data_IF_769172514622
#
_entry.id   IF_769172514622
#
_cell.length_a   1.000
_cell.length_b   1.000
_cell.length_c   1.000
_cell.angle_alpha   90.00
_cell.angle_beta   90.00
_cell.angle_gamma   90.00
#
_symmetry.space_group_name_H-M   'P 1'
#
loop_
_entity.id
_entity.type
_entity.pdbx_description
1 polymer ?
#
# COMPACT_ATOMS: atom_id res chain seq x y z
N UNK A 1 6.77 -15.12 12.50
CA UNK A 1 8.55 -16.00 11.97
C UNK A 1 9.36 -15.11 11.28
N UNK A 2 10.67 -15.45 11.96
CA UNK A 2 11.75 -14.71 11.64
C UNK A 2 11.89 -12.86 12.16
N UNK A 3 11.15 -12.95 12.79
CA UNK A 3 11.04 -11.25 13.29
C UNK A 3 12.62 -10.96 13.87
N UNK A 4 13.28 -11.68 14.63
CA UNK A 4 14.54 -11.21 15.16
C UNK A 4 15.78 -10.99 13.72
N UNK A 5 15.51 -11.69 12.83
CA UNK A 5 16.45 -11.78 11.85
C UNK A 5 16.20 -10.00 10.58
N UNK A 6 14.49 -9.79 10.76
CA UNK A 6 14.52 -8.18 10.59
C UNK A 6 14.18 -7.05 11.22
N UNK A 7 14.75 -7.43 12.61
CA UNK A 7 15.26 -6.49 14.12
C UNK A 7 16.14 -6.29 14.21
N UNK A 8 17.08 -7.39 13.78
CA UNK A 8 18.84 -7.65 13.71
C UNK A 8 18.88 -6.78 12.20
N UNK A 9 18.15 -6.96 11.71
CA UNK A 9 18.95 -5.91 9.80
C UNK A 9 18.23 -4.43 10.09
N UNK A 10 17.69 -4.06 11.04
CA UNK A 10 16.75 -2.39 11.15
C UNK A 10 18.16 -2.38 12.41
N UNK A 11 18.24 -3.01 13.26
CA UNK A 11 19.22 -2.17 14.10
C UNK A 11 20.73 -1.96 14.08
N UNK A 12 21.20 -3.08 12.95
CA UNK A 12 22.30 -3.00 12.30
C UNK A 12 22.63 -1.76 10.91
N UNK A 13 21.09 -1.47 10.64
CA UNK A 13 21.37 -0.32 9.67
C UNK A 13 21.52 0.56 9.56
N UNK A 14 21.92 1.73 9.24
CA UNK A 14 22.08 3.39 9.08
C UNK A 14 20.89 4.13 9.60
N UNK A 15 19.75 3.46 9.56
CA UNK A 15 18.54 4.08 9.57
C UNK A 15 17.67 3.86 11.05
N UNK A 16 18.39 2.82 11.87
CA UNK A 16 17.74 2.28 12.86
C UNK A 16 17.39 3.83 13.66
N UNK A 17 18.14 4.56 14.21
CA UNK A 17 17.33 5.57 14.37
C UNK A 17 16.28 6.44 13.90
N UNK A 18 15.78 5.94 13.03
CA UNK A 18 14.41 6.47 12.09
C UNK A 18 13.16 5.15 12.10
N UNK A 19 13.69 4.54 12.28
CA UNK A 19 12.84 2.95 12.32
C UNK A 19 12.27 2.17 13.83
N UNK A 20 11.23 2.35 14.26
CA UNK A 20 10.53 1.67 15.32
C UNK A 20 9.58 0.39 15.05
N UNK A 21 10.21 -0.46 15.57
CA UNK A 21 9.99 -2.31 15.34
C UNK A 21 8.20 -2.44 16.30
N UNK A 22 7.18 -2.83 16.07
CA UNK A 22 6.93 -3.65 16.89
C UNK A 22 6.15 -5.04 16.67
N UNK A 23 6.39 -5.91 17.96
CA UNK A 23 6.08 -6.75 17.61
C UNK A 23 4.60 -7.57 17.70
N UNK A 24 4.21 -7.89 16.75
CA UNK A 24 2.89 -8.93 16.52
C UNK A 24 2.84 -9.89 16.89
N UNK A 25 2.44 -10.45 18.03
CA UNK A 25 2.81 -12.00 18.43
C UNK A 25 1.28 -12.73 18.01
N UNK A 26 0.34 -12.30 17.62
CA UNK A 26 -1.00 -12.77 16.53
C UNK A 26 -1.49 -12.32 15.65
N UNK A 27 -1.22 -12.63 14.52
CA UNK A 27 -1.41 -11.58 12.99
C UNK A 27 -2.54 -11.08 13.06
N UNK A 28 -2.40 -9.64 13.23
CA UNK A 28 -4.01 -8.63 13.40
C UNK A 28 -4.95 -8.48 12.09
N UNK A 29 -3.75 -8.68 10.86
CA UNK A 29 -4.24 -8.18 9.70
C UNK A 29 -3.96 -7.20 8.57
N UNK A 30 -3.76 -6.83 7.67
CA UNK A 30 -3.08 -5.57 7.34
C UNK A 30 -4.24 -4.16 8.03
N UNK A 31 -5.08 -4.17 7.88
CA UNK A 31 -5.55 -2.92 9.14
C UNK A 31 -5.65 -2.93 10.00
N UNK A 32 -5.56 -4.37 10.43
CA UNK A 32 -5.36 -4.47 12.69
C UNK A 32 -4.14 -3.85 12.98
N UNK A 33 -3.03 -4.27 12.22
CA UNK A 33 -1.79 -3.82 12.04
C UNK A 33 -1.96 -1.84 12.19
N UNK A 34 -2.64 -1.46 11.23
CA UNK A 34 -3.02 -0.03 11.04
C UNK A 34 -3.58 0.83 12.30
N UNK A 35 -4.96 0.07 12.55
CA UNK A 35 -5.52 0.24 13.82
C UNK A 35 -5.04 -0.09 15.47
N UNK A 36 -4.16 -1.22 15.34
CA UNK A 36 -3.17 -1.07 16.88
C UNK A 36 -2.31 -0.22 16.97
N UNK A 37 -1.60 0.17 15.76
CA UNK A 37 -0.79 1.50 15.73
C UNK A 37 -0.85 2.75 15.81
N UNK A 38 -2.16 3.39 15.24
CA UNK A 38 -2.71 4.49 14.98
C UNK A 38 -1.89 5.50 15.53
N UNK A 39 -1.73 5.59 16.85
CA UNK A 39 -1.24 6.34 17.45
C UNK A 39 -0.23 6.86 17.36
N UNK A 40 0.96 6.17 16.59
CA UNK A 40 2.21 6.58 15.92
C UNK A 40 1.70 7.72 15.06
N UNK A 41 0.48 8.17 14.46
CA UNK A 41 0.51 9.32 13.67
C UNK A 41 0.36 10.53 13.99
N UNK A 42 -0.32 10.52 15.64
CA UNK A 42 -0.12 11.80 15.99
C UNK A 42 -1.35 12.88 15.71
N UNK A 43 -2.43 12.08 14.76
CA UNK A 43 -3.27 13.41 14.12
C UNK A 43 -2.76 13.25 12.85
N UNK A 44 -1.51 13.20 12.59
CA UNK A 44 -1.45 13.31 10.98
C UNK A 44 -2.03 12.28 9.89
N UNK A 45 -1.57 12.95 8.53
CA UNK A 45 -1.56 12.10 7.64
C UNK A 45 -0.33 10.88 7.50
N UNK A 46 -0.28 9.89 6.75
CA UNK A 46 0.09 8.69 7.17
C UNK A 46 0.33 8.01 5.87
N UNK A 47 1.39 7.36 6.05
CA UNK A 47 1.83 6.11 4.59
C UNK A 47 1.62 5.04 5.62
N UNK A 48 0.70 4.10 4.32
CA UNK A 48 1.20 2.67 4.43
C UNK A 48 1.49 1.58 3.26
N UNK A 49 2.62 1.26 3.84
CA UNK A 49 2.75 0.27 2.23
C UNK A 49 3.54 -1.14 3.50
N UNK A 50 3.31 -1.86 2.18
CA UNK A 50 3.74 -3.44 2.28
C UNK A 50 4.92 -3.32 1.62
N UNK A 51 5.76 -4.02 2.60
CA UNK A 51 7.29 -4.31 2.30
C UNK A 51 7.51 -5.38 1.27
N UNK A 52 6.88 -5.92 0.44
CA UNK A 52 6.97 -7.08 -0.23
C UNK A 52 6.73 -6.32 -1.87
N UNK A 53 7.09 -5.29 -1.82
CA UNK A 53 6.87 -4.67 -3.67
C UNK A 53 8.42 -4.22 -3.52
N UNK A 54 9.06 -4.88 -4.74
CA UNK A 54 10.43 -3.58 -5.09
C UNK A 54 9.91 -2.18 -6.02
N UNK A 55 10.01 -1.63 -6.11
CA UNK A 55 9.41 0.03 -6.46
C UNK A 55 10.16 1.23 -6.83
N UNK A 56 9.80 1.81 -8.26
CA UNK A 56 10.87 3.21 -8.00
C UNK A 56 9.94 4.22 -8.27
N UNK A 57 8.70 4.09 -7.25
CA UNK A 57 7.54 5.17 -7.75
C UNK A 57 8.43 6.51 -6.39
N UNK A 58 8.39 7.82 -7.04
CA UNK A 58 8.54 9.03 -6.20
C UNK A 58 7.69 9.17 -5.12
N UNK A 59 7.73 8.61 -3.54
CA UNK A 59 7.07 8.86 -2.72
C UNK A 59 6.60 10.34 -2.64
N UNK A 60 7.56 11.42 -2.75
CA UNK A 60 6.95 12.79 -2.69
C UNK A 60 6.55 13.02 -3.38
N UNK A 61 6.11 12.69 -4.80
CA UNK A 61 5.11 12.92 -5.83
C UNK A 61 3.71 12.34 -5.30
N UNK A 62 3.79 11.32 -4.79
CA UNK A 62 2.26 10.42 -3.96
C UNK A 62 2.20 11.77 -2.79
N UNK A 63 3.11 11.69 -2.15
CA UNK A 63 2.46 12.61 -1.32
C UNK A 63 2.00 14.18 -1.59
N UNK A 64 2.73 14.73 -2.57
CA UNK A 64 2.46 16.29 -3.48
C UNK A 64 0.65 15.94 -3.50
N UNK A 65 0.54 14.96 -4.62
CA UNK A 65 -0.47 14.38 -5.28
C UNK A 65 -2.20 14.28 -3.81
N UNK A 66 -1.21 13.52 -3.13
CA UNK A 66 -2.57 13.77 -1.86
C UNK A 66 -3.08 15.12 -1.36
N UNK A 67 -1.44 15.86 -1.38
CA UNK A 67 -1.73 17.17 -0.93
C UNK A 67 -3.09 18.04 -1.99
N UNK A 68 -2.63 17.91 -2.98
CA UNK A 68 -3.59 18.22 -3.94
C UNK A 68 -4.78 17.33 -4.72
N UNK A 69 -5.16 16.14 -3.81
CA UNK A 69 -6.08 15.41 -4.40
C UNK A 69 -7.70 15.88 -4.23
N UNK A 70 -8.52 15.48 -4.89
CA UNK A 70 -9.78 16.25 -4.80
C UNK A 70 -10.34 16.32 -3.32
N UNK A 71 -10.91 16.79 -2.90
CA UNK A 71 -11.24 17.67 -0.88
C UNK A 71 -12.41 16.22 -0.91
N UNK A 72 -13.09 15.71 -1.32
CA UNK A 72 -13.90 14.68 -1.00
C UNK A 72 -13.44 13.04 -0.85
N UNK A 73 -12.07 13.34 -1.28
CA UNK A 73 -11.35 11.82 -0.76
C UNK A 73 -10.05 11.65 -0.10
N UNK A 74 -10.04 11.19 0.93
CA UNK A 74 -9.31 10.62 2.28
C UNK A 74 -8.50 9.76 2.18
N UNK A 75 -8.29 9.10 0.71
CA UNK A 75 -6.88 8.33 0.71
C UNK A 75 -6.54 8.46 -0.87
N UNK A 76 -5.21 8.61 -0.83
CA UNK A 76 -4.09 8.27 -2.57
C UNK A 76 -3.95 7.13 -2.27
N UNK A 77 -4.50 6.29 -3.53
CA UNK A 77 -3.84 4.83 -3.74
C UNK A 77 -2.76 5.09 -4.99
N UNK A 78 -1.56 4.33 -4.66
CA UNK A 78 -0.65 4.32 -5.96
C UNK A 78 -1.43 3.23 -6.70
N UNK A 79 -1.55 3.14 -8.28
CA UNK A 79 -1.79 2.30 -8.90
C UNK A 79 -0.45 1.71 -9.94
N UNK A 80 -0.58 0.18 -10.56
CA UNK A 80 -0.04 0.58 -11.65
C UNK A 80 -0.40 -0.61 -12.95
N UNK A 81 0.28 -1.08 -13.62
CA UNK A 81 -0.36 -1.83 -14.83
C UNK A 81 0.31 -3.12 -14.83
N UNK A 82 -0.64 -4.19 -14.35
CA UNK A 82 -0.23 -5.77 -14.11
C UNK A 82 -0.29 -6.12 -15.00
N UNK A 83 0.85 -7.36 -15.38
CA UNK A 83 0.59 -8.48 -17.00
C UNK A 83 -0.30 -9.51 -15.89
N UNK A 84 -0.51 -9.98 -14.88
CA UNK A 84 -1.16 -10.91 -14.25
C UNK A 84 -2.82 -10.47 -13.48
N UNK A 85 -3.97 -9.53 -13.79
CA UNK A 85 -4.64 -9.07 -13.50
C UNK A 85 -5.35 -9.91 -12.59
N UNK A 86 -5.39 -11.29 -12.83
CA UNK A 86 -5.98 -11.78 -11.87
C UNK A 86 -5.68 -12.29 -10.65
N UNK A 87 -4.26 -11.79 -10.20
CA UNK A 87 -3.60 -12.19 -8.90
C UNK A 87 -3.55 -10.74 -7.96
N UNK A 88 -3.97 -9.66 -8.54
CA UNK A 88 -4.30 -8.41 -7.69
C UNK A 88 -5.60 -8.37 -7.55
N UNK A 89 -5.40 -7.01 -6.72
CA UNK A 89 -7.03 -6.06 -6.97
C UNK A 89 -7.04 -5.37 -8.17
N UNK A 90 -7.57 -5.21 -9.01
CA UNK A 90 -7.83 -4.61 -9.82
C UNK A 90 -8.97 -3.24 -10.00
N UNK A 91 -8.56 -2.08 -10.60
CA UNK A 91 -9.27 -0.92 -9.88
C UNK A 91 -10.05 -0.40 -10.99
N UNK A 92 -11.36 0.62 -11.01
CA UNK A 92 -12.13 0.97 -11.85
C UNK A 92 -12.21 2.17 -11.50
N UNK A 93 -12.16 3.29 -12.08
CA UNK A 93 -12.05 4.63 -12.01
C UNK A 93 -12.84 5.37 -12.58
N UNK A 94 -13.03 6.52 -11.88
CA UNK A 94 -14.13 7.64 -12.89
C UNK A 94 -13.16 8.89 -13.86
N UNK A 95 -13.57 9.48 -14.36
CA UNK A 95 -12.63 10.73 -14.56
C UNK A 95 -12.06 11.27 -14.46
N UNK A 96 -12.33 11.75 -12.77
CA UNK A 96 -11.11 12.16 -11.88
C UNK A 96 -10.06 11.46 -11.53
N UNK A 97 -10.06 10.23 -11.67
CA UNK A 97 -9.49 9.10 -11.31
C UNK A 97 -9.65 8.57 -9.59
N UNK A 98 -10.99 8.36 -9.42
CA UNK A 98 -11.53 8.34 -8.12
C UNK A 98 -11.98 6.88 -8.40
N UNK A 99 -11.88 5.93 -7.14
CA UNK A 99 -12.14 4.20 -7.16
C UNK A 99 -13.10 4.57 -6.88
N UNK A 100 -13.80 3.89 -8.09
CA UNK A 100 -15.41 3.43 -8.02
C UNK A 100 -15.83 1.75 -7.57
N UNK A 101 -14.76 1.15 -7.78
CA UNK A 101 -15.19 -0.26 -7.28
C UNK A 101 -13.68 -1.01 -7.52
N UNK A 102 -13.25 -1.91 -6.87
CA UNK A 102 -12.00 -2.97 -6.83
C UNK A 102 -12.71 -4.32 -6.71
N UNK A 103 -11.88 -5.10 -7.54
CA UNK A 103 -12.10 -6.26 -7.81
C UNK A 103 -11.25 -7.48 -7.27
N UNK A 104 -11.06 -7.45 -6.23
CA UNK A 104 -9.87 -8.45 -5.43
C UNK A 104 -9.58 -10.00 -6.10
N UNK A 105 -8.56 -10.19 -6.61
CA UNK A 105 -8.52 -11.41 -7.10
C UNK A 105 -9.60 -12.18 -8.11
N UNK A 106 -10.24 -11.41 -8.49
CA UNK A 106 -11.58 -11.42 -9.87
C UNK A 106 -10.79 -12.83 -10.92
N UNK A 107 -11.64 -13.65 -10.94
CA UNK A 107 -11.23 -14.52 -12.63
C UNK A 107 -11.73 -14.06 -13.57
N UNK A 108 -12.61 -12.94 -13.61
CA UNK A 108 -12.96 -11.89 -14.55
C UNK A 108 -12.40 -10.63 -15.07
N UNK A 109 -12.23 -10.74 -16.57
CA UNK A 109 -11.50 -9.38 -16.78
C UNK A 109 -11.94 -8.22 -16.72
N UNK A 110 -11.57 -7.30 -15.85
CA UNK A 110 -11.42 -5.62 -15.23
C UNK A 110 -10.67 -5.31 -15.81
N UNK A 111 -9.66 -5.22 -16.59
CA UNK A 111 -8.71 -4.68 -17.04
C UNK A 111 -7.65 -5.06 -16.30
N UNK A 112 -6.04 -4.06 -16.24
CA UNK A 112 -5.40 -4.20 -15.82
C UNK A 112 -4.78 -3.44 -14.69
N UNK A 113 -5.39 -2.41 -14.30
CA UNK A 113 -5.02 -1.23 -13.42
C UNK A 113 -4.74 -2.14 -11.78
N UNK A 114 -3.82 -2.14 -11.48
CA UNK A 114 -3.92 -3.08 -10.07
C UNK A 114 -3.43 -1.84 -9.07
N UNK A 115 -4.09 -2.53 -7.73
CA UNK A 115 -4.01 -1.79 -6.84
C UNK A 115 -2.46 -2.12 -6.40
N UNK A 116 -1.94 -1.18 -5.95
CA UNK A 116 0.20 -0.80 -5.89
C UNK A 116 0.06 -1.30 -4.35
N UNK A 117 -0.88 -1.14 -2.82
CA UNK A 117 -0.39 -1.51 -1.49
C UNK A 117 0.22 -0.77 -1.03
N UNK A 118 0.73 0.90 -1.68
CA UNK A 118 0.98 1.86 -1.17
C UNK A 118 0.06 2.93 -1.19
N UNK A 119 -0.09 3.31 -0.25
CA UNK A 119 -1.31 4.47 0.67
C UNK A 119 -1.05 5.45 1.19
N UNK A 120 -1.36 6.71 0.94
CA UNK A 120 -1.30 7.72 1.60
C UNK A 120 -2.78 8.03 2.05
N UNK A 121 -2.78 8.27 3.40
CA UNK A 121 -4.14 8.26 4.06
C UNK A 121 -4.07 9.62 5.02
N UNK A 122 -5.21 9.93 5.11
CA UNK A 122 -5.94 11.54 6.19
C UNK A 122 -5.72 10.95 7.11
N UNK A 123 -5.45 11.92 8.16
CA UNK A 123 -5.40 11.74 9.62
C UNK A 123 -7.29 11.50 10.08
N UNK A 124 -7.94 11.81 9.34
CA UNK A 124 -9.60 11.81 9.21
C UNK A 124 -10.30 10.31 8.78
N UNK A 125 -9.30 9.23 7.77
CA UNK A 125 -9.36 8.29 7.92
C UNK A 125 -9.09 7.10 8.97
N UNK A 126 -7.79 7.45 9.18
CA UNK A 126 -7.18 6.71 10.11
C UNK A 126 -7.77 7.08 11.34
N UNK A 127 -8.68 8.16 11.90
CA UNK A 127 -8.88 8.12 13.85
C UNK A 127 -10.61 7.50 12.99
N UNK A 128 -10.83 7.17 12.12
CA UNK A 128 -12.36 6.72 11.61
C UNK A 128 -11.89 5.02 11.90
N UNK A 129 -10.80 4.31 11.72
CA UNK A 129 -10.49 2.94 11.57
C UNK A 129 -10.96 2.35 13.16
N UNK A 130 -11.39 1.20 13.95
CA UNK A 130 -11.84 0.89 14.52
C UNK A 130 -11.29 -0.71 14.98
N UNK A 131 -12.02 -1.58 14.05
CA UNK A 131 -11.80 -2.70 14.16
C UNK A 131 -11.04 -3.47 13.21
N UNK A 132 -10.92 -3.32 11.71
CA UNK A 132 -11.10 -3.48 10.70
C UNK A 132 -9.83 -4.43 10.93
N UNK A 133 -9.49 -5.64 10.06
CA UNK A 133 -8.69 -6.51 10.28
C UNK A 133 -7.57 -6.27 8.85
N UNK A 134 -8.62 -6.58 7.77
CA UNK A 134 -7.97 -6.66 6.43
C UNK A 134 -8.38 -4.85 5.76
N UNK A 135 -7.52 -4.62 4.90
CA UNK A 135 -7.24 -3.36 4.31
C UNK A 135 -8.35 -3.32 2.82
N UNK A 136 -7.67 -4.27 2.12
CA UNK A 136 -8.42 -4.62 0.91
C UNK A 136 -10.07 -4.57 1.11
N UNK A 137 -10.30 -5.61 1.53
CA UNK A 137 -11.37 -6.37 1.58
C UNK A 137 -12.53 -5.41 2.57
N UNK A 138 -12.07 -4.76 3.68
CA UNK A 138 -12.91 -3.93 5.00
C UNK A 138 -12.42 -2.85 4.94
N UNK A 139 -11.55 -2.28 4.32
CA UNK A 139 -11.02 -0.54 4.35
C UNK A 139 -11.88 0.06 3.04
N UNK A 140 -11.47 -0.47 2.07
CA UNK A 140 -11.30 -0.35 0.88
C UNK A 140 -12.60 -0.02 0.26
N UNK A 141 -13.55 -0.59 1.14
CA UNK A 141 -14.92 -0.81 0.02
C UNK A 141 -15.89 0.47 0.89
N UNK A 142 -15.00 0.64 1.83
CA UNK A 142 -15.87 1.92 2.65
C UNK A 142 -15.65 3.15 2.50
N UNK A 143 -14.66 3.19 1.73
CA UNK A 143 -13.79 4.57 0.97
C UNK A 143 -13.96 4.69 -0.27
N UNK A 144 -14.81 4.04 -1.46
CA UNK A 144 -15.34 3.75 -2.54
C UNK A 144 -15.75 5.65 -3.21
N UNK A 145 -15.57 5.97 -4.06
CA UNK A 145 -15.92 7.39 -4.34
C UNK A 145 -15.47 8.41 -3.23
N UNK A 146 -13.99 8.19 -2.61
CA UNK A 146 -13.32 8.63 -1.61
C UNK A 146 -11.44 8.26 -1.47
N UNK A 147 -11.69 7.61 -2.79
CA UNK A 147 -9.70 7.11 -2.38
C UNK A 147 -9.86 7.86 -4.27
N UNK A 148 -8.33 8.74 -4.40
CA UNK A 148 -7.38 9.39 -4.99
C UNK A 148 -6.76 8.20 -6.22
N UNK A 149 -6.83 7.40 -6.90
CA UNK A 149 -5.97 6.82 -7.87
C UNK A 149 -4.55 7.63 -8.21
N UNK A 150 -3.35 7.05 -8.26
CA UNK A 150 -1.72 7.86 -9.32
C UNK A 150 -1.56 6.84 -9.42
N UNK A 151 -1.46 6.17 -10.86
CA UNK A 151 -1.02 5.53 -11.31
C UNK A 151 0.38 6.19 -11.55
N UNK A 152 1.09 5.01 -11.37
CA UNK A 152 2.53 5.12 -11.61
C UNK A 152 3.33 4.71 -13.12
N UNK A 153 3.87 4.91 -13.85
CA UNK A 153 4.91 4.79 -15.10
C UNK A 153 6.26 3.77 -14.65
N UNK A 154 6.76 4.01 -13.53
CA UNK A 154 7.85 3.15 -12.80
C UNK A 154 7.89 1.92 -12.36
N UNK A 155 8.74 1.10 -12.08
CA UNK A 155 8.77 -0.10 -11.83
C UNK A 155 8.31 -0.50 -10.83
N UNK A 156 7.28 -1.14 -10.79
CA UNK A 156 6.65 -1.54 -9.63
C UNK A 156 6.30 -3.06 -9.51
N UNK A 157 6.98 -3.89 -8.85
CA UNK A 157 6.73 -5.38 -8.88
C UNK A 157 6.57 -6.07 -7.20
N UNK A 158 5.51 -6.80 -7.41
CA UNK A 158 5.34 -7.63 -5.94
C UNK A 158 6.32 -8.79 -6.19
N UNK A 159 7.09 -9.15 -4.98
CA UNK A 159 7.91 -10.08 -4.89
C UNK A 159 7.70 -11.00 -4.10
N UNK A 160 6.92 -11.15 -4.49
CA UNK A 160 5.85 -12.54 -3.09
C UNK A 160 6.53 -13.92 -3.82
N UNK A 161 6.98 -14.02 -5.15
CA UNK A 161 7.11 -15.18 -5.99
C UNK A 161 8.77 -15.03 -6.29
N UNK A 162 9.44 -16.55 -6.15
CA UNK A 162 10.91 -16.80 -6.76
C UNK A 162 11.05 -16.11 -7.82
N UNK A 163 10.13 -16.21 -9.39
CA UNK A 163 10.30 -15.65 -10.32
C UNK A 163 10.06 -13.97 -10.34
N UNK A 164 9.09 -13.38 -9.36
CA UNK A 164 9.25 -12.04 -9.85
C UNK A 164 10.80 -11.28 -8.40
N UNK A 165 10.82 -12.16 -7.74
CA UNK A 165 11.92 -11.36 -6.97
C UNK A 165 13.16 -11.53 -7.56
N UNK A 166 13.34 -13.01 -8.56
CA UNK A 166 14.71 -12.94 -9.70
C UNK A 166 14.69 -11.59 -10.66
N UNK A 167 13.54 -11.96 -10.83
CA UNK A 167 13.08 -10.11 -11.81
C UNK A 167 13.48 -8.77 -11.31
N UNK A 168 12.79 -8.45 -9.79
CA UNK A 168 13.29 -7.56 -9.28
C UNK A 168 14.85 -7.25 -9.40
N UNK A 169 15.84 -8.31 -8.90
CA UNK A 169 17.05 -8.12 -8.98
C UNK A 169 17.66 -8.28 -10.01
N UNK A 170 17.54 -8.22 -11.15
CA UNK A 170 17.73 -8.12 -12.42
C UNK A 170 17.67 -6.82 -12.64
N UNK A 171 16.69 -5.81 -12.51
CA UNK A 171 16.48 -4.65 -12.76
C UNK A 171 16.83 -3.54 -11.62
N UNK A 172 17.40 -3.99 -10.45
CA UNK A 172 17.73 -3.56 -9.49
C UNK A 172 19.46 -3.49 -9.55
N UNK A 173 20.16 -4.00 -10.38
CA UNK A 173 21.46 -4.07 -10.61
C UNK A 173 21.74 -4.71 -9.59
N UNK A 174 21.73 -5.60 -8.97
CA UNK A 174 21.86 -6.37 -7.40
C UNK A 174 22.68 -7.58 -7.74
N UNK A 175 23.84 -7.28 -8.13
CA UNK A 175 24.94 -8.56 -8.37
C UNK A 175 26.10 -8.51 -7.17
#
# INVERSE_FOLDING_TARGET
YKHEIVESHIANSRYNEFVQTVFEPQLLGTAGTLVANSKFFEGNDGLLVHADNYSEVDIADLIIRHNSRPSSCLMTMLAFRTATPQTCGILEVDGENILQQMFEKSVESHGNLANGAMYVLSAKLISNLINETDFSTQVIPKYLRKIYVVETDKTYIDIGTPESYQLAQDIANVN
#
